data_IF_068145695131
#
_entry.id   IF_068145695131
#
_cell.length_a   1.000
_cell.length_b   1.000
_cell.length_c   1.000
_cell.angle_alpha   90.00
_cell.angle_beta   90.00
_cell.angle_gamma   90.00
#
_symmetry.space_group_name_H-M   'P 1'
#
loop_
_entity.id
_entity.type
_entity.pdbx_description
1 polymer ?
#
# COMPACT_ATOMS: atom_id res chain seq x y z
N UNK A 1 -67.98 -46.85 -8.16
CA UNK A 1 -66.70 -46.55 -8.65
C UNK A 1 -66.44 -44.62 -8.06
N UNK A 2 -66.09 -44.56 -7.37
CA UNK A 2 -65.69 -43.75 -6.83
C UNK A 2 -64.62 -42.83 -7.64
N UNK A 3 -64.74 -41.37 -7.84
CA UNK A 3 -63.57 -40.58 -8.62
C UNK A 3 -63.58 -39.25 -7.47
N UNK A 4 -62.14 -39.73 -6.53
CA UNK A 4 -62.15 -39.03 -5.56
C UNK A 4 -61.52 -37.27 -6.46
N UNK A 5 -61.99 -35.93 -6.28
CA UNK A 5 -61.14 -34.73 -6.93
C UNK A 5 -60.22 -34.91 -5.63
N UNK A 6 -58.94 -34.48 -5.63
CA UNK A 6 -58.09 -33.99 -5.13
C UNK A 6 -57.80 -32.51 -5.46
N UNK A 7 -58.25 -31.65 -4.49
CA UNK A 7 -57.72 -30.34 -4.50
C UNK A 7 -56.18 -30.16 -3.81
N UNK A 8 -55.59 -29.74 -5.14
CA UNK A 8 -54.09 -29.47 -4.41
C UNK A 8 -54.10 -27.79 -3.67
N UNK A 9 -54.28 -27.33 -3.29
CA UNK A 9 -53.57 -26.45 -2.27
C UNK A 9 -52.23 -25.77 -2.58
N UNK A 10 -51.89 -25.18 -3.45
CA UNK A 10 -50.54 -25.08 -3.32
C UNK A 10 -50.05 -23.49 -2.60
N UNK A 11 -49.77 -23.81 -1.17
CA UNK A 11 -48.81 -23.13 -0.29
C UNK A 11 -47.45 -22.28 -1.13
N UNK A 12 -47.96 -20.96 -1.72
CA UNK A 12 -46.90 -20.39 -1.74
C UNK A 12 -45.55 -19.92 -0.43
N UNK A 13 -44.67 -20.61 0.05
CA UNK A 13 -44.06 -20.45 0.95
C UNK A 13 -42.59 -19.12 0.06
N UNK A 14 -43.45 -17.76 0.75
CA UNK A 14 -42.83 -16.72 0.47
C UNK A 14 -40.80 -16.85 0.95
N UNK A 15 -40.23 -17.51 0.23
CA UNK A 15 -38.87 -17.26 0.53
C UNK A 15 -38.44 -15.86 0.45
N UNK A 16 -38.44 -15.12 1.68
CA UNK A 16 -37.74 -14.10 2.30
C UNK A 16 -36.08 -14.73 1.48
N UNK A 17 -35.54 -13.57 0.29
CA UNK A 17 -34.23 -13.88 0.25
C UNK A 17 -34.08 -12.80 0.78
N UNK A 18 -32.93 -13.26 2.06
CA UNK A 18 -32.41 -12.24 2.52
C UNK A 18 -31.36 -12.40 2.10
N UNK A 19 -31.84 -10.79 1.20
CA UNK A 19 -30.59 -10.00 0.23
C UNK A 19 -29.03 -10.24 1.39
N UNK A 20 -28.13 -10.21 0.53
CA UNK A 20 -26.84 -10.40 1.34
C UNK A 20 -26.67 -9.04 1.51
N UNK A 21 -26.72 -8.45 3.17
CA UNK A 21 -26.27 -7.19 3.60
C UNK A 21 -24.97 -7.35 3.42
N UNK A 22 -23.94 -6.64 2.70
CA UNK A 22 -22.37 -6.86 2.65
C UNK A 22 -22.47 -6.22 3.69
N UNK A 23 -21.64 -6.91 4.93
CA UNK A 23 -21.26 -6.71 6.55
C UNK A 23 -20.85 -5.41 5.97
N UNK A 24 -20.37 -4.34 6.25
CA UNK A 24 -19.84 -3.30 6.90
C UNK A 24 -18.09 -3.68 7.11
N UNK A 25 -17.37 -3.68 5.79
CA UNK A 25 -15.65 -3.66 6.09
C UNK A 25 -15.01 -2.94 6.92
N UNK A 26 -14.22 -3.00 7.91
CA UNK A 26 -12.68 -2.24 8.09
C UNK A 26 -11.62 -2.17 7.49
N UNK A 27 -11.74 -1.23 6.81
CA UNK A 27 -10.18 -1.22 6.00
C UNK A 27 -9.40 -0.30 6.42
N UNK A 28 -7.76 -0.97 6.58
CA UNK A 28 -6.89 -0.07 7.03
C UNK A 28 -6.22 0.21 5.92
N UNK A 29 -5.46 1.62 5.73
CA UNK A 29 -4.27 1.99 4.71
C UNK A 29 -3.09 2.71 5.39
N UNK A 30 -2.11 2.15 5.21
CA UNK A 30 -0.64 2.49 5.98
C UNK A 30 -0.35 3.31 4.81
N UNK A 31 0.40 4.48 4.93
CA UNK A 31 1.32 5.15 3.73
C UNK A 31 2.55 5.48 4.16
N UNK A 32 3.73 5.09 3.69
CA UNK A 32 5.42 5.24 4.53
C UNK A 32 6.21 5.31 3.18
N UNK A 33 6.84 5.32 3.84
CA UNK A 33 8.51 5.72 3.05
C UNK A 33 8.92 7.49 3.23
N UNK A 34 9.34 7.70 1.64
CA UNK A 34 10.27 9.32 2.20
C UNK A 34 9.74 10.20 0.57
N UNK A 35 10.45 11.17 0.47
CA UNK A 35 10.42 12.45 0.02
C UNK A 35 8.96 12.70 -1.02
N UNK A 36 8.57 11.75 -1.99
CA UNK A 36 7.21 12.26 -2.64
C UNK A 36 6.21 11.59 -1.25
N UNK A 37 6.10 10.58 -1.19
CA UNK A 37 5.61 9.97 -0.19
C UNK A 37 5.28 11.09 1.41
N UNK A 38 6.34 11.43 1.37
CA UNK A 38 5.96 12.53 2.82
C UNK A 38 5.58 13.61 2.07
N UNK A 39 5.79 14.52 1.29
CA UNK A 39 4.93 15.39 0.42
C UNK A 39 3.44 15.32 0.47
N UNK A 40 3.26 13.94 -0.11
CA UNK A 40 1.39 13.58 -0.73
C UNK A 40 0.70 13.79 0.36
N UNK A 41 -0.07 14.71 0.48
CA UNK A 41 -1.33 14.66 1.27
C UNK A 41 -2.53 13.99 0.95
N UNK A 42 -2.52 12.66 1.89
CA UNK A 42 -4.04 11.97 1.30
C UNK A 42 -5.25 12.13 1.54
N UNK A 43 -5.42 13.66 2.12
CA UNK A 43 -6.88 13.92 2.06
C UNK A 43 -7.45 14.81 0.77
N UNK A 44 -6.47 15.16 0.03
CA UNK A 44 -6.48 16.07 -1.14
C UNK A 44 -7.23 14.60 -2.04
N UNK A 45 -6.87 13.64 -2.37
CA UNK A 45 -7.13 12.89 -3.34
C UNK A 45 -7.50 11.23 -2.99
N UNK A 46 -6.59 10.94 -2.20
CA UNK A 46 -6.31 9.06 -1.78
C UNK A 46 -7.37 8.73 -0.89
N UNK A 47 -7.55 9.60 -0.11
CA UNK A 47 -8.83 9.26 0.97
C UNK A 47 -10.37 9.53 0.60
N UNK A 48 -10.47 10.83 -0.39
CA UNK A 48 -12.06 10.26 -0.91
C UNK A 48 -11.90 10.11 -1.64
N UNK A 49 -11.14 9.10 -2.85
CA UNK A 49 -10.81 7.88 -3.46
C UNK A 49 -11.61 6.73 -2.96
N UNK A 50 -10.73 6.51 -1.72
CA UNK A 50 -11.13 5.07 -1.23
C UNK A 50 -12.73 5.24 -0.31
N UNK A 51 -12.88 6.40 0.13
CA UNK A 51 -14.59 6.51 0.75
C UNK A 51 -15.50 6.69 -0.29
N UNK A 52 -15.53 7.21 -1.46
CA UNK A 52 -16.60 6.89 -2.78
C UNK A 52 -16.55 5.53 -3.31
N UNK A 53 -15.05 5.02 -3.28
CA UNK A 53 -15.26 3.41 -3.39
C UNK A 53 -15.94 2.37 -2.45
N UNK A 54 -16.07 3.02 -1.53
CA UNK A 54 -16.28 2.23 -0.05
C UNK A 54 -17.07 2.90 0.93
N UNK A 55 -18.50 3.30 -0.19
CA UNK A 55 -19.24 4.62 1.09
C UNK A 55 -19.72 4.03 2.37
N UNK A 56 -19.87 2.60 2.47
CA UNK A 56 -20.15 2.31 3.30
C UNK A 56 -19.19 1.31 4.31
N UNK A 57 -18.04 1.80 4.07
CA UNK A 57 -16.85 0.40 5.02
C UNK A 57 -16.02 1.76 5.93
N UNK A 58 -15.87 1.31 6.89
CA UNK A 58 -14.81 2.04 7.84
C UNK A 58 -13.37 2.02 7.05
N UNK A 59 -13.22 3.24 6.46
CA UNK A 59 -11.64 3.82 6.29
C UNK A 59 -11.08 4.29 6.71
N UNK A 60 -10.11 3.62 7.61
CA UNK A 60 -8.76 4.39 8.61
C UNK A 60 -7.70 4.41 7.84
N UNK A 61 -6.99 5.59 6.93
CA UNK A 61 -5.70 6.27 6.58
C UNK A 61 -4.69 6.27 7.92
N UNK A 62 -3.48 5.30 7.84
CA UNK A 62 -2.63 6.40 8.39
C UNK A 62 -1.56 6.31 7.48
N UNK A 63 -0.76 7.66 7.93
CA UNK A 63 0.32 7.75 7.12
C UNK A 63 1.60 8.24 7.93
N UNK A 64 3.03 7.99 8.00
CA UNK A 64 4.04 7.77 8.69
C UNK A 64 5.21 7.94 7.58
N UNK A 65 5.32 9.06 7.06
CA UNK A 65 6.46 9.63 6.13
C UNK A 65 7.83 10.26 6.43
N UNK A 66 9.17 10.14 6.17
CA UNK A 66 9.68 11.39 6.51
C UNK A 66 10.75 11.40 5.36
N UNK A 67 11.36 12.64 4.60
CA UNK A 67 12.21 13.32 3.76
C UNK A 67 13.18 12.51 4.14
N UNK A 68 13.85 12.68 2.46
CA UNK A 68 15.38 12.12 2.81
C UNK A 68 16.12 11.19 3.26
N UNK A 69 15.33 10.07 3.95
CA UNK A 69 15.86 8.97 4.52
C UNK A 69 16.10 7.80 3.72
N UNK A 70 16.91 6.80 3.95
CA UNK A 70 17.07 5.89 3.28
C UNK A 70 16.18 4.48 4.06
N UNK A 71 15.82 3.23 3.28
CA UNK A 71 15.37 2.10 3.39
C UNK A 71 15.56 1.37 4.86
N UNK A 72 16.78 2.18 5.34
CA UNK A 72 17.97 1.06 6.40
C UNK A 72 16.79 1.84 7.46
N UNK A 73 16.75 3.06 7.57
CA UNK A 73 15.82 3.65 8.78
C UNK A 73 14.34 2.78 8.97
N UNK A 74 13.88 1.81 7.85
CA UNK A 74 12.72 0.89 8.14
C UNK A 74 12.87 0.09 8.11
N UNK A 75 14.29 -1.11 7.78
CA UNK A 75 14.54 -2.37 7.72
C UNK A 75 14.82 -2.80 9.26
N UNK A 76 14.51 -3.21 9.94
CA UNK A 76 14.61 -3.61 11.16
C UNK A 76 16.19 -4.63 11.01
N UNK A 77 17.13 -4.64 11.80
CA UNK A 77 18.59 -5.34 11.97
C UNK A 77 17.97 -6.84 12.13
N UNK A 78 18.90 -7.50 11.13
CA UNK A 78 18.30 -9.20 11.56
C UNK A 78 19.04 -9.33 13.29
N UNK A 79 18.30 -10.37 13.76
CA UNK A 79 19.28 -10.95 14.77
C UNK A 79 20.92 -10.73 14.64
N UNK A 80 21.19 -11.24 14.05
CA UNK A 80 22.22 -11.42 13.53
C UNK A 80 23.38 -10.37 13.78
N UNK A 81 22.53 -9.81 13.87
CA UNK A 81 23.58 -7.98 13.12
C UNK A 81 24.06 -7.18 14.80
N UNK A 82 23.40 -7.32 15.80
CA UNK A 82 23.37 -6.67 17.06
C UNK A 82 24.28 -6.18 17.32
N UNK A 83 25.77 -6.37 17.12
CA UNK A 83 27.25 -5.99 16.88
C UNK A 83 27.24 -4.62 16.41
N UNK A 84 26.91 -4.11 16.00
CA UNK A 84 27.39 -3.10 14.65
C UNK A 84 26.10 -1.85 14.69
N UNK A 85 25.38 -1.52 14.96
CA UNK A 85 23.96 -1.39 15.05
C UNK A 85 24.24 0.46 14.82
N UNK A 86 24.07 1.08 13.67
CA UNK A 86 23.78 2.74 13.95
C UNK A 86 22.77 3.04 14.69
N UNK A 87 23.14 4.21 15.31
CA UNK A 87 21.52 4.64 15.87
C UNK A 87 20.39 4.74 15.66
N UNK A 88 20.21 4.80 13.92
CA UNK A 88 19.32 5.14 13.38
C UNK A 88 18.73 4.50 12.38
N UNK A 89 18.99 2.85 12.27
CA UNK A 89 18.93 1.55 11.97
C UNK A 89 17.11 1.17 12.39
N UNK A 90 16.28 0.77 11.63
CA UNK A 90 14.81 0.71 12.25
C UNK A 90 14.04 1.47 12.53
N UNK A 91 14.29 2.53 13.66
CA UNK A 91 13.72 3.26 14.28
C UNK A 91 12.39 4.12 13.51
N UNK A 92 12.54 4.01 12.37
CA UNK A 92 11.39 4.74 11.61
C UNK A 92 10.19 3.58 11.35
N UNK A 93 10.65 2.54 11.16
CA UNK A 93 9.69 1.26 11.54
C UNK A 93 8.92 1.57 12.74
N UNK A 94 10.04 1.36 13.75
CA UNK A 94 9.14 1.59 15.00
C UNK A 94 8.52 2.77 15.09
N UNK A 95 8.76 3.49 14.65
CA UNK A 95 7.72 5.17 14.93
C UNK A 95 6.37 4.47 14.22
N UNK A 96 6.56 3.86 12.87
CA UNK A 96 5.42 3.50 12.22
C UNK A 96 4.82 2.55 12.67
N UNK A 97 5.11 1.50 12.93
CA UNK A 97 4.65 0.14 14.06
C UNK A 97 3.64 0.93 15.58
N UNK A 98 4.64 1.58 16.02
CA UNK A 98 3.97 2.46 17.18
C UNK A 98 2.35 3.13 16.56
N UNK A 99 2.61 3.72 15.92
CA UNK A 99 1.49 5.01 15.08
C UNK A 99 0.30 3.79 14.57
N UNK A 100 0.72 2.88 13.99
CA UNK A 100 -0.09 1.71 13.69
C UNK A 100 -0.85 1.49 14.57
N UNK A 101 -0.44 0.69 16.06
CA UNK A 101 -1.14 -0.03 16.71
C UNK A 101 -2.00 0.85 17.43
N UNK A 102 -1.28 2.55 17.55
CA UNK A 102 -2.47 3.19 18.61
C UNK A 102 -3.45 3.21 17.33
N UNK A 103 -3.64 3.52 16.32
CA UNK A 103 -4.97 4.32 15.51
C UNK A 103 -5.41 3.03 15.15
N UNK A 104 -4.97 1.49 15.38
CA UNK A 104 -5.31 0.18 15.40
C UNK A 104 -5.85 -0.71 16.65
N UNK A 105 -5.85 0.04 17.38
CA UNK A 105 -6.32 -0.23 19.25
C UNK A 105 -7.18 -0.92 19.10
N UNK A 106 -8.07 -0.43 18.68
CA UNK A 106 -9.82 -0.54 18.95
C UNK A 106 -10.40 -1.45 17.58
N UNK A 107 -9.96 -1.70 16.34
CA UNK A 107 -10.37 -2.19 15.43
C UNK A 107 -10.04 -3.75 14.68
N UNK A 108 -10.88 -4.76 14.68
CA UNK A 108 -10.34 -5.67 13.76
C UNK A 108 -10.95 -4.61 12.29
N UNK A 109 -9.46 -5.18 11.54
CA UNK A 109 -9.65 -4.95 9.64
C UNK A 109 -9.61 -6.07 9.43
N UNK A 110 -10.81 -6.13 8.19
CA UNK A 110 -11.02 -7.17 7.12
C UNK A 110 -9.92 -6.78 6.15
N UNK A 111 -9.67 -5.97 5.79
CA UNK A 111 -8.45 -5.46 5.15
C UNK A 111 -7.24 -4.69 5.21
N UNK A 112 -5.51 -4.61 5.11
CA UNK A 112 -4.58 -4.13 5.59
C UNK A 112 -3.93 -3.70 4.30
N UNK A 113 -3.77 -2.90 3.84
CA UNK A 113 -3.21 -2.11 2.31
C UNK A 113 -1.44 -1.62 3.25
N UNK A 114 -0.66 -1.46 2.22
CA UNK A 114 0.69 -0.93 3.08
C UNK A 114 1.16 -0.42 1.12
N UNK A 115 0.83 1.04 1.77
CA UNK A 115 1.26 1.90 0.12
C UNK A 115 2.56 2.50 0.48
N UNK A 116 3.62 1.86 -0.27
CA UNK A 116 4.70 2.31 0.01
C UNK A 116 5.56 3.30 -0.99
N UNK A 117 6.56 4.61 -0.53
CA UNK A 117 6.87 5.21 -1.60
C UNK A 117 8.15 5.83 -1.10
N UNK A 118 9.34 5.39 -1.66
CA UNK A 118 10.51 5.22 -1.25
C UNK A 118 11.29 4.84 -2.40
N UNK A 119 12.71 5.20 -2.28
CA UNK A 119 14.34 5.17 -2.65
C UNK A 119 14.95 5.86 -3.39
N UNK A 120 14.04 7.18 -3.06
CA UNK A 120 15.52 8.09 -3.91
C UNK A 120 16.68 8.63 -3.37
N UNK A 121 16.39 8.12 -2.12
CA UNK A 121 18.12 8.33 -1.00
C UNK A 121 18.87 7.11 -1.66
N UNK A 122 18.36 5.57 -1.55
CA UNK A 122 19.11 5.00 -1.51
C UNK A 122 19.81 4.68 -3.22
N UNK A 123 18.83 5.94 -3.99
CA UNK A 123 19.38 5.57 -5.41
C UNK A 123 20.67 6.55 -5.09
N UNK A 124 20.07 7.72 -4.49
CA UNK A 124 21.65 8.88 -4.41
C UNK A 124 22.65 8.36 -3.64
N UNK A 125 22.90 7.51 -2.97
CA UNK A 125 23.61 6.96 -1.98
C UNK A 125 24.62 5.70 -2.65
N UNK A 126 24.60 5.08 -4.21
CA UNK A 126 24.76 4.17 -4.88
C UNK A 126 24.59 3.01 -3.72
N UNK A 127 22.74 2.97 -3.41
CA UNK A 127 22.45 1.32 -2.78
C UNK A 127 21.26 0.97 -3.06
N UNK A 128 21.35 0.91 -4.66
CA UNK A 128 20.10 0.05 -5.67
C UNK A 128 20.64 -1.24 -5.38
N UNK A 129 21.83 -1.82 -5.63
CA UNK A 129 21.66 -3.67 -5.71
C UNK A 129 21.28 -4.42 -4.39
N UNK A 130 20.83 -3.63 -3.22
CA UNK A 130 20.27 -3.79 -2.06
C UNK A 130 18.54 -3.74 -1.82
N UNK A 131 18.38 -2.65 -2.56
CA UNK A 131 16.74 -1.90 -2.31
C UNK A 131 15.78 -3.04 -2.33
N UNK A 132 16.34 -4.10 -3.36
CA UNK A 132 14.79 -4.95 -3.42
C UNK A 132 15.11 -5.74 -2.08
N UNK A 133 16.02 -6.38 -1.40
CA UNK A 133 15.90 -7.28 -0.36
C UNK A 133 15.38 -6.60 0.85
N UNK A 134 15.97 -5.46 0.81
CA UNK A 134 15.45 -4.31 2.33
C UNK A 134 13.96 -4.01 1.99
N UNK A 135 13.13 -3.30 0.97
CA UNK A 135 11.63 -3.15 0.53
C UNK A 135 11.50 -4.81 0.91
N UNK A 136 11.66 -5.53 0.37
CA UNK A 136 10.91 -7.23 1.32
C UNK A 136 11.18 -7.17 2.96
N UNK A 137 12.30 -7.00 2.91
CA UNK A 137 12.19 -7.27 4.77
C UNK A 137 11.13 -6.36 5.37
N UNK A 138 10.81 -5.05 4.73
CA UNK A 138 10.42 -3.90 5.65
C UNK A 138 8.89 -4.52 5.04
N UNK A 139 8.35 -5.24 4.27
CA UNK A 139 7.07 -5.86 3.81
C UNK A 139 6.93 -6.83 4.68
N UNK A 140 7.83 -8.16 5.10
CA UNK A 140 7.91 -9.01 5.84
C UNK A 140 7.88 -9.15 7.01
N UNK A 141 8.69 -7.94 7.59
CA UNK A 141 7.89 -7.32 9.44
C UNK A 141 7.30 -7.33 9.81
N UNK A 142 6.82 -6.02 7.96
CA UNK A 142 5.31 -5.49 8.72
C UNK A 142 4.19 -6.78 8.87
N UNK A 143 3.75 -7.74 7.88
CA UNK A 143 3.35 -8.95 7.33
C UNK A 143 3.19 -9.38 9.23
N UNK A 144 4.58 -9.63 9.61
CA UNK A 144 5.14 -10.56 10.99
C UNK A 144 4.54 -9.93 12.24
N UNK A 145 4.25 -8.06 11.98
CA UNK A 145 4.36 -7.92 13.58
C UNK A 145 3.15 -7.55 13.50
N UNK A 146 2.01 -7.26 12.01
CA UNK A 146 0.55 -7.20 12.09
C UNK A 146 0.04 -8.66 12.04
N UNK A 147 0.82 -9.65 12.50
CA UNK A 147 0.21 -11.10 11.97
C UNK A 147 -1.12 -11.00 10.99
N UNK A 148 -0.52 -10.70 9.80
CA UNK A 148 -0.88 -10.75 7.91
C UNK A 148 -0.26 -11.26 6.66
N UNK A 149 -0.45 -12.34 6.65
CA UNK A 149 -0.33 -12.91 5.16
C UNK A 149 -1.03 -12.51 4.27
N UNK A 150 -2.23 -11.95 4.26
CA UNK A 150 -2.94 -11.22 3.51
C UNK A 150 -2.77 -9.55 3.41
N UNK A 151 -1.22 -9.62 3.14
CA UNK A 151 -1.53 -7.80 3.71
C UNK A 151 -1.15 -7.54 1.97
N UNK A 152 -1.95 -6.19 1.87
CA UNK A 152 -2.47 -5.73 0.11
C UNK A 152 -0.90 -4.74 0.40
N UNK A 153 0.21 -4.39 -1.12
CA UNK A 153 0.93 -4.03 -1.33
C UNK A 153 0.75 -2.80 -2.42
N UNK A 154 1.08 -1.99 -2.44
CA UNK A 154 1.25 -0.89 -3.43
C UNK A 154 2.49 -0.49 -3.18
N UNK A 155 3.14 -0.17 -3.95
CA UNK A 155 3.91 0.22 -4.54
C UNK A 155 4.68 1.52 -5.69
N UNK A 156 4.83 2.45 -5.04
CA UNK A 156 4.69 3.64 -6.25
C UNK A 156 6.66 4.06 -6.32
N UNK A 157 6.62 3.57 -7.71
CA UNK A 157 7.84 3.55 -8.38
C UNK A 157 8.49 5.49 -8.44
N UNK A 158 9.79 5.37 -8.18
CA UNK A 158 10.02 6.79 -7.88
C UNK A 158 10.15 7.26 -9.14
N UNK A 159 10.49 8.47 -9.56
CA UNK A 159 10.36 9.32 -10.24
C UNK A 159 11.20 9.01 -11.18
N UNK A 160 11.60 9.50 -12.85
CA UNK A 160 12.30 8.94 -13.88
C UNK A 160 13.65 10.04 -13.93
N UNK A 161 13.48 10.75 -12.62
CA UNK A 161 14.79 12.01 -12.09
C UNK A 161 16.00 11.12 -12.45
N UNK A 162 16.57 10.09 -12.11
CA UNK A 162 17.96 10.14 -12.37
C UNK A 162 18.22 9.47 -13.98
N UNK A 163 17.26 9.47 -14.82
CA UNK A 163 17.83 8.79 -16.23
C UNK A 163 18.46 9.87 -16.77
N UNK A 164 18.05 10.48 -16.68
CA UNK A 164 18.81 12.42 -17.33
C UNK A 164 20.27 12.85 -16.92
N UNK A 165 20.57 12.01 -15.57
CA UNK A 165 21.60 12.27 -14.74
C UNK A 165 22.78 10.94 -14.49
N UNK A 166 24.15 11.21 -15.48
CA UNK A 166 24.61 9.81 -15.59
C UNK A 166 24.93 9.22 -13.87
N UNK A 167 26.00 10.00 -12.95
CA UNK A 167 25.94 9.78 -12.14
C UNK A 167 24.87 8.88 -11.06
N UNK A 168 23.74 9.38 -11.12
CA UNK A 168 22.34 8.42 -10.95
C UNK A 168 22.29 7.39 -11.25
N UNK A 169 21.85 7.76 -13.17
CA UNK A 169 21.52 6.20 -14.06
C UNK A 169 21.17 5.02 -13.40
N UNK A 170 22.52 4.56 -12.85
CA UNK A 170 22.13 3.03 -12.68
C UNK A 170 21.60 2.64 -11.46
N UNK A 171 22.13 3.36 -10.26
CA UNK A 171 21.49 2.76 -8.85
C UNK A 171 19.76 3.57 -8.85
N UNK A 172 19.22 4.50 -9.92
CA UNK A 172 17.98 4.95 -9.60
C UNK A 172 16.96 3.75 -10.93
N UNK A 173 18.20 2.95 -11.87
CA UNK A 173 17.13 2.04 -12.18
C UNK A 173 17.05 0.66 -11.70
N UNK A 174 17.96 0.07 -10.85
CA UNK A 174 18.38 -1.08 -10.12
C UNK A 174 17.08 -0.99 -8.76
N UNK A 175 16.84 0.46 -8.24
CA UNK A 175 15.60 0.94 -7.50
C UNK A 175 14.31 0.74 -7.80
N UNK A 176 14.28 1.12 -9.52
CA UNK A 176 12.93 1.28 -10.37
C UNK A 176 12.45 -0.20 -10.68
N UNK A 177 13.98 -1.23 -10.90
CA UNK A 177 13.22 -2.35 -11.37
C UNK A 177 13.12 -2.90 -9.99
N UNK A 178 13.82 -2.86 -8.94
CA UNK A 178 13.32 -4.02 -7.66
C UNK A 178 11.59 -3.18 -7.19
N UNK A 179 11.77 -2.15 -7.12
CA UNK A 179 9.95 -1.67 -7.03
C UNK A 179 9.15 -2.71 -7.98
N UNK A 180 9.18 -2.54 -9.29
CA UNK A 180 8.33 -3.13 -10.26
C UNK A 180 8.89 -4.76 -9.91
N UNK A 181 9.12 -5.53 -9.60
CA UNK A 181 9.82 -6.87 -9.71
C UNK A 181 9.12 -7.55 -8.06
N UNK A 182 8.95 -6.81 -7.17
CA UNK A 182 8.58 -6.91 -6.02
C UNK A 182 6.88 -7.25 -6.42
N UNK A 183 6.68 -6.01 -6.91
CA UNK A 183 4.75 -5.63 -7.37
C UNK A 183 4.63 -6.89 -8.55
N UNK A 184 5.27 -7.28 -9.09
CA UNK A 184 5.06 -8.27 -10.48
C UNK A 184 5.13 -9.77 -9.66
N UNK A 185 5.60 -10.28 -8.59
CA UNK A 185 6.06 -11.59 -8.35
C UNK A 185 5.20 -11.67 -7.17
N UNK A 186 3.96 -10.47 -6.53
CA UNK A 186 3.30 -11.44 -5.68
C UNK A 186 1.93 -10.86 -5.83
N UNK A 187 1.07 -11.82 -5.40
CA UNK A 187 -0.62 -11.84 -6.24
C UNK A 187 -1.33 -10.55 -5.41
N UNK A 188 -0.95 -10.11 -4.19
CA UNK A 188 -1.23 -9.27 -2.85
C UNK A 188 -0.28 -8.13 -3.28
N UNK A 189 0.55 -8.18 -4.46
CA UNK A 189 1.37 -6.31 -4.61
C UNK A 189 0.74 -5.87 -5.82
N UNK A 190 0.73 -4.60 -6.07
CA UNK A 190 1.09 -4.03 -7.39
C UNK A 190 1.93 -2.70 -7.61
N UNK A 191 1.80 -2.21 -8.42
CA UNK A 191 2.58 -0.89 -8.52
C UNK A 191 1.64 0.96 -9.48
N UNK A 192 2.34 1.77 -9.06
CA UNK A 192 1.67 2.45 -9.46
C UNK A 192 2.96 3.69 -10.35
N UNK A 193 2.97 3.69 -11.60
CA UNK A 193 3.78 4.69 -12.76
C UNK A 193 3.41 6.12 -11.72
N UNK A 194 4.71 6.96 -11.89
CA UNK A 194 4.78 8.19 -11.50
C UNK A 194 5.67 9.28 -12.75
N UNK A 195 5.72 8.77 -13.63
CA UNK A 195 7.18 9.39 -14.55
C UNK A 195 6.09 10.54 -15.84
N UNK A 196 5.30 10.70 -15.50
CA UNK A 196 4.35 11.83 -16.04
C UNK A 196 4.14 13.10 -14.63
N UNK A 197 4.61 12.51 -13.40
CA UNK A 197 4.11 13.08 -12.14
C UNK A 197 4.95 14.38 -11.87
N UNK A 198 6.13 14.76 -12.08
CA UNK A 198 7.06 15.87 -12.08
C UNK A 198 7.05 16.75 -12.76
N UNK A 199 6.57 16.86 -14.05
CA UNK A 199 6.16 17.65 -14.99
C UNK A 199 7.56 17.22 -16.14
N UNK A 200 7.64 18.74 -16.89
CA UNK A 200 8.26 17.88 -17.97
C UNK A 200 10.06 18.76 -17.91
N UNK A 201 10.02 19.00 -16.56
CA UNK A 201 11.82 19.08 -16.30
C UNK A 201 12.38 17.99 -15.79
N UNK A 202 11.65 16.93 -15.28
CA UNK A 202 11.71 15.60 -15.09
C UNK A 202 12.41 15.97 -13.31
N UNK A 203 11.76 16.45 -12.30
CA UNK A 203 12.23 16.95 -10.95
C UNK A 203 12.01 15.53 -9.95
N UNK A 204 12.52 16.04 -9.12
CA UNK A 204 12.64 14.84 -8.30
C UNK A 204 11.60 14.76 -7.44
N UNK A 205 10.95 16.07 -6.96
CA UNK A 205 9.79 16.34 -6.47
C UNK A 205 7.87 16.46 -7.41
N UNK A 206 7.06 15.87 -7.35
CA UNK A 206 5.97 16.26 -8.25
C UNK A 206 5.81 17.39 -8.21
N UNK A 207 4.75 17.95 -9.00
CA UNK A 207 3.91 18.96 -9.28
C UNK A 207 2.57 18.64 -8.07
N UNK A 208 1.93 19.95 -7.98
CA UNK A 208 0.69 19.99 -7.03
C UNK A 208 -0.49 19.12 -7.90
N UNK A 209 -0.40 19.32 -8.97
CA UNK A 209 -1.36 18.05 -9.57
C UNK A 209 -0.78 17.27 -9.94
N UNK A 210 0.44 16.80 -10.21
CA UNK A 210 1.27 15.19 -9.54
C UNK A 210 0.82 14.65 -8.67
N UNK A 211 0.91 15.72 -7.40
CA UNK A 211 0.30 14.97 -6.09
C UNK A 211 -1.12 14.29 -5.90
N UNK A 212 -1.87 15.09 -6.32
CA UNK A 212 -3.61 14.76 -6.40
C UNK A 212 -3.43 13.62 -7.35
N UNK A 213 -3.17 13.36 -8.59
CA UNK A 213 -2.96 12.15 -9.88
C UNK A 213 -2.15 10.94 -8.60
N UNK A 214 -0.99 11.09 -8.18
CA UNK A 214 -0.54 10.19 -7.04
C UNK A 214 -1.15 9.54 -6.18
N UNK A 215 -1.89 10.73 -5.31
CA UNK A 215 -3.01 9.65 -4.27
C UNK A 215 -4.54 9.43 -4.97
N UNK A 216 -4.68 9.72 -6.20
CA UNK A 216 -6.24 8.73 -6.94
C UNK A 216 -5.21 7.88 -6.84
N UNK A 217 -4.10 7.68 -7.97
CA UNK A 217 -3.35 6.16 -8.74
C UNK A 217 -3.20 5.18 -7.45
N UNK A 218 -2.82 5.44 -6.34
CA UNK A 218 -2.81 5.06 -5.32
C UNK A 218 -4.00 4.12 -4.60
N UNK A 219 -4.99 5.15 -4.40
CA UNK A 219 -6.08 4.52 -4.33
C UNK A 219 -6.68 3.80 -5.21
N UNK A 220 -6.84 3.67 -6.53
CA UNK A 220 -7.65 3.23 -7.48
C UNK A 220 -6.91 1.81 -7.33
N UNK A 221 -5.26 1.76 -7.52
CA UNK A 221 -4.45 0.38 -7.17
C UNK A 221 -5.03 -0.69 -5.97
N UNK A 222 -4.54 0.40 -4.82
CA UNK A 222 -5.41 -0.35 -4.15
C UNK A 222 -7.02 -1.01 -4.07
N UNK A 223 -8.03 -0.41 -4.46
CA UNK A 223 -9.17 -0.88 -4.81
C UNK A 223 -9.06 -2.35 -5.84
N UNK A 224 -8.79 -1.62 -6.74
CA UNK A 224 -8.79 -2.66 -7.62
C UNK A 224 -7.76 -3.97 -7.53
N UNK A 225 -6.92 -3.90 -6.73
CA UNK A 225 -6.03 -5.27 -6.02
C UNK A 225 -7.15 -6.03 -4.83
N UNK A 226 -7.46 -4.87 -3.72
CA UNK A 226 -9.01 -5.42 -2.62
C UNK A 226 -10.14 -6.22 -3.41
N UNK A 227 -10.76 -5.67 -4.62
CA UNK A 227 -11.78 -6.30 -5.17
C UNK A 227 -11.59 -7.66 -6.27
N UNK A 228 -10.30 -7.85 -6.29
CA UNK A 228 -9.97 -8.62 -7.25
C UNK A 228 -9.59 -9.91 -6.78
N UNK A 229 -8.88 -9.60 -5.17
CA UNK A 229 -8.37 -10.91 -4.26
C UNK A 229 -9.75 -10.93 -3.42
N UNK A 230 -10.49 -10.02 -2.83
CA UNK A 230 -11.70 -10.20 -1.79
C UNK A 230 -13.33 -10.67 -2.65
N UNK A 231 -12.75 -11.41 -3.32
CA UNK A 231 -14.13 -11.94 -4.38
C UNK A 231 -14.60 -13.40 -3.85
#
# INVERSE_FOLDING_TARGET
MMKAIVMGSMLFWGGVSMANQSLHKNRLFILSGQSNMARLNPDDTFTPTLQKAFPNDHVVVIKDAQGGQPISRWTKPSASSEGNLQSKVGDLYDRLLSTVKVSSADGHFDTVTFVWMQGESDANKRQGEQYESKLRAVIGQLKQDMQRDDLYVIVGRISDFGFKRQDKKSDWEKVRNAQVHIAETDNHATWVDTDDLNGGMDRLHYTDEGYKTLGERFAQAAITLIKKNGS
#
